data_IF_950319283004
#
_entry.id   IF_950319283004
#
_cell.length_a   1.000
_cell.length_b   1.000
_cell.length_c   1.000
_cell.angle_alpha   90.00
_cell.angle_beta   90.00
_cell.angle_gamma   90.00
#
_symmetry.space_group_name_H-M   'P 1'
#
loop_
_entity.id
_entity.type
_entity.pdbx_description
1 polymer ?
#
# COMPACT_ATOMS: atom_id res chain seq x y z
N UNK A 1 -16.73 29.84 2.59
CA UNK A 1 -17.57 28.69 2.33
C UNK A 1 -16.86 28.24 0.61
N UNK A 2 -15.66 27.45 0.97
CA UNK A 2 -15.23 27.27 -0.01
C UNK A 2 -15.63 26.02 -0.67
N UNK A 3 -16.46 25.94 -1.19
CA UNK A 3 -17.50 24.76 -1.58
C UNK A 3 -16.75 23.72 -2.92
N UNK A 4 -15.09 24.39 -3.05
CA UNK A 4 -14.81 23.45 -3.99
C UNK A 4 -13.53 22.70 -3.17
N UNK A 5 -13.01 22.66 -1.96
CA UNK A 5 -11.84 21.72 -1.34
C UNK A 5 -11.91 20.85 -0.82
N UNK A 6 -13.11 20.10 -0.72
CA UNK A 6 -13.60 18.85 -0.45
C UNK A 6 -13.91 17.93 -1.58
N UNK A 7 -13.73 16.43 -1.38
CA UNK A 7 -13.75 15.77 -1.78
C UNK A 7 -14.66 14.69 -0.83
N UNK A 8 -16.28 14.24 -1.81
CA UNK A 8 -16.86 13.12 -0.76
C UNK A 8 -16.57 12.20 -1.50
N UNK A 9 -16.43 10.84 -0.18
CA UNK A 9 -16.23 9.68 -0.31
C UNK A 9 -17.28 8.82 0.04
N UNK A 10 -17.90 7.75 -0.92
CA UNK A 10 -18.95 6.75 -0.55
C UNK A 10 -18.04 5.62 -0.05
N UNK A 11 -18.09 4.89 1.09
CA UNK A 11 -17.22 3.93 1.47
C UNK A 11 -18.55 2.60 2.05
N UNK A 12 -18.41 1.87 1.34
CA UNK A 12 -19.47 0.60 1.34
C UNK A 12 -19.12 -0.69 1.87
N UNK A 13 -20.09 -1.12 2.74
CA UNK A 13 -19.77 -2.35 3.46
C UNK A 13 -20.94 -3.33 2.43
N UNK A 14 -20.64 -4.36 1.51
CA UNK A 14 -21.62 -4.91 0.62
C UNK A 14 -20.91 -6.43 0.52
N UNK A 15 -22.33 -7.18 0.73
CA UNK A 15 -21.98 -8.91 0.36
C UNK A 15 -21.78 -9.03 -1.48
N UNK A 16 -20.97 -9.62 -1.78
CA UNK A 16 -20.22 -9.66 -3.21
C UNK A 16 -21.11 -11.10 -3.55
N UNK A 17 -21.74 -11.59 -4.85
CA UNK A 17 -21.71 -12.73 -5.05
C UNK A 17 -20.88 -13.73 -5.63
N UNK A 18 -19.98 -14.86 -4.63
CA UNK A 18 -18.94 -15.73 -5.23
C UNK A 18 -19.16 -15.93 -6.70
N UNK A 19 -18.33 -15.77 -7.98
CA UNK A 19 -18.32 -16.01 -8.96
C UNK A 19 -19.13 -15.34 -9.99
N UNK A 20 -19.61 -14.71 -9.09
CA UNK A 20 -20.77 -13.70 -10.22
C UNK A 20 -20.51 -12.48 -10.62
N UNK A 21 -19.60 -12.12 -11.55
CA UNK A 21 -19.23 -10.67 -12.16
C UNK A 21 -20.15 -9.84 -12.13
N UNK A 22 -21.01 -10.06 -13.35
CA UNK A 22 -22.52 -9.69 -13.93
C UNK A 22 -23.21 -9.07 -12.26
N UNK A 23 -23.68 -9.46 -11.35
CA UNK A 23 -24.41 -9.57 -10.30
C UNK A 23 -23.64 -8.31 -9.07
N UNK A 24 -22.16 -8.67 -9.42
CA UNK A 24 -21.43 -7.70 -8.48
C UNK A 24 -21.74 -6.80 -8.70
N UNK A 25 -21.22 -6.54 -10.10
CA UNK A 25 -21.18 -4.99 -10.69
C UNK A 25 -22.49 -4.14 -11.01
N UNK A 26 -23.62 -5.15 -10.94
CA UNK A 26 -25.06 -4.79 -10.70
C UNK A 26 -25.16 -4.36 -9.54
N UNK A 27 -24.71 -4.60 -8.31
CA UNK A 27 -24.49 -3.92 -6.88
C UNK A 27 -24.15 -2.98 -6.90
N UNK A 28 -22.88 -2.92 -7.11
CA UNK A 28 -21.82 -1.82 -7.06
C UNK A 28 -22.81 -0.33 -7.71
N UNK A 29 -23.10 -0.72 -9.09
CA UNK A 29 -23.94 0.00 -9.49
C UNK A 29 -25.29 0.87 -8.45
N UNK A 30 -25.79 -0.19 -7.95
CA UNK A 30 -26.72 0.31 -6.76
C UNK A 30 -26.53 0.80 -6.04
N UNK A 31 -25.30 0.83 -5.48
CA UNK A 31 -24.68 1.84 -3.95
C UNK A 31 -24.36 3.08 -4.54
N UNK A 32 -23.84 3.00 -6.17
CA UNK A 32 -23.62 4.43 -6.79
C UNK A 32 -24.58 5.12 -7.07
N UNK A 33 -25.79 4.59 -7.19
CA UNK A 33 -27.06 5.50 -7.70
C UNK A 33 -27.56 5.73 -6.26
N UNK A 34 -27.29 5.12 -4.86
CA UNK A 34 -27.91 5.75 -3.88
C UNK A 34 -27.66 7.04 -3.57
N UNK A 35 -26.60 7.22 -3.54
CA UNK A 35 -25.59 8.55 -3.07
C UNK A 35 -24.81 9.23 -4.03
N UNK A 36 -24.67 10.51 -4.25
CA UNK A 36 -23.82 11.23 -4.94
C UNK A 36 -22.78 11.50 -4.21
N UNK A 37 -21.55 10.78 -4.83
CA UNK A 37 -19.86 11.36 -3.97
C UNK A 37 -18.87 11.29 -5.45
N UNK A 38 -17.91 11.35 -5.18
CA UNK A 38 -17.01 11.66 -6.17
C UNK A 38 -15.54 10.27 -5.97
N UNK A 39 -16.21 9.90 -5.27
CA UNK A 39 -15.35 8.35 -4.77
C UNK A 39 -15.84 7.21 -4.21
N UNK A 40 -16.71 6.31 -5.29
CA UNK A 40 -17.00 5.09 -4.55
C UNK A 40 -16.09 4.07 -4.19
N UNK A 41 -15.78 3.32 -2.66
CA UNK A 41 -15.04 2.27 -2.53
C UNK A 41 -15.75 1.24 -1.61
N UNK A 42 -15.42 -0.19 -2.82
CA UNK A 42 -15.71 -1.40 -2.61
C UNK A 42 -15.03 -2.23 -2.13
N UNK A 43 -14.90 -3.44 -1.29
CA UNK A 43 -14.23 -4.38 -0.60
C UNK A 43 -13.03 -4.86 -1.31
N UNK A 44 -12.37 -5.95 -0.28
CA UNK A 44 -11.41 -6.51 -1.08
C UNK A 44 -11.87 -7.86 -2.78
N UNK A 45 -11.47 -8.39 -3.55
CA UNK A 45 -12.41 -9.05 -4.64
C UNK A 45 -13.76 -8.41 -4.51
N UNK A 46 -14.37 -7.61 -4.60
CA UNK A 46 -15.43 -7.38 -4.60
C UNK A 46 -16.34 -7.48 -6.30
N UNK A 47 -15.56 -7.71 -7.13
CA UNK A 47 -15.59 -8.03 -8.42
C UNK A 47 -16.34 -9.41 -8.41
N UNK A 48 -15.28 -10.61 -7.51
CA UNK A 48 -15.67 -11.83 -8.06
C UNK A 48 -16.34 -12.42 -6.81
N UNK A 49 -16.15 -12.12 -5.67
CA UNK A 49 -16.17 -12.66 -3.98
C UNK A 49 -14.94 -12.90 -3.89
N UNK A 50 -14.82 -13.02 -2.42
CA UNK A 50 -13.35 -13.24 -2.15
C UNK A 50 -12.91 -14.86 -1.86
N UNK A 51 -13.95 -15.54 -1.43
CA UNK A 51 -13.39 -17.57 -1.90
C UNK A 51 -13.95 -17.92 -2.60
N UNK A 52 -13.41 -17.80 -4.28
CA UNK A 52 -13.49 -17.91 -5.35
C UNK A 52 -12.01 -19.04 -5.60
N UNK A 53 -10.85 -19.72 -4.82
CA UNK A 53 -9.86 -20.40 -4.83
C UNK A 53 -9.48 -20.47 -6.14
N UNK A 54 -9.42 -21.85 -6.47
CA UNK A 54 -9.08 -22.09 -8.04
C UNK A 54 -9.77 -20.88 -9.17
N UNK A 55 -11.01 -20.65 -8.94
CA UNK A 55 -11.69 -20.10 -10.32
C UNK A 55 -11.34 -18.90 -10.35
N UNK A 56 -10.82 -17.95 -9.82
CA UNK A 56 -9.92 -17.07 -9.80
C UNK A 56 -9.29 -16.83 -11.01
N UNK A 57 -8.95 -18.29 -11.42
CA UNK A 57 -8.16 -17.93 -12.76
C UNK A 57 -8.85 -17.77 -13.68
N UNK A 58 -9.93 -18.29 -13.96
CA UNK A 58 -11.13 -18.34 -15.01
C UNK A 58 -11.62 -16.61 -15.03
N UNK A 59 -11.74 -16.23 -13.56
CA UNK A 59 -12.62 -15.15 -13.45
C UNK A 59 -11.63 -13.59 -13.81
N UNK A 60 -10.32 -13.99 -13.82
CA UNK A 60 -9.50 -12.77 -13.82
C UNK A 60 -9.80 -12.00 -15.14
N UNK A 61 -9.04 -10.41 -14.75
CA UNK A 61 -9.49 -10.37 -16.13
C UNK A 61 -8.10 -8.78 -16.05
N UNK A 62 -7.25 -8.72 -17.30
CA UNK A 62 -6.82 -7.56 -17.38
C UNK A 62 -7.29 -5.91 -17.67
N UNK A 63 -6.15 -5.31 -17.70
CA UNK A 63 -6.78 -3.69 -17.94
C UNK A 63 -7.95 -3.48 -19.47
N UNK A 64 -7.86 -4.42 -20.04
CA UNK A 64 -8.63 -4.16 -20.87
C UNK A 64 -10.27 -5.32 -20.69
N UNK A 65 -10.18 -6.01 -19.76
CA UNK A 65 -11.30 -6.99 -19.37
C UNK A 65 -12.61 -6.22 -19.30
N UNK A 66 -13.84 -7.27 -19.93
CA UNK A 66 -14.95 -6.76 -19.67
C UNK A 66 -15.71 -5.84 -19.08
N UNK A 67 -15.74 -6.51 -17.35
CA UNK A 67 -15.85 -5.83 -16.23
C UNK A 67 -15.23 -4.58 -16.08
N UNK A 68 -14.44 -4.33 -16.20
CA UNK A 68 -13.44 -3.12 -16.08
C UNK A 68 -13.59 -2.05 -17.14
N UNK A 69 -14.49 -2.57 -18.60
CA UNK A 69 -14.70 -1.48 -19.37
C UNK A 69 -16.03 -1.24 -18.94
N UNK A 70 -16.91 -1.83 -17.94
CA UNK A 70 -18.36 -2.03 -17.60
C UNK A 70 -18.34 -0.52 -16.68
N UNK A 71 -17.10 -0.97 -16.00
CA UNK A 71 -17.22 -0.55 -14.46
C UNK A 71 -17.03 1.29 -15.11
N UNK A 72 -15.52 1.37 -16.17
CA UNK A 72 -15.52 2.29 -16.65
C UNK A 72 -16.57 3.59 -16.99
N UNK A 73 -17.52 2.93 -17.74
CA UNK A 73 -18.77 3.60 -18.75
C UNK A 73 -19.57 4.26 -17.22
N UNK A 74 -19.68 2.81 -15.68
CA UNK A 74 -20.07 3.73 -14.81
C UNK A 74 -19.59 4.57 -14.26
N UNK A 75 -18.47 4.58 -14.33
CA UNK A 75 -17.38 6.02 -13.62
C UNK A 75 -17.72 6.91 -14.34
N UNK A 76 -17.88 6.85 -16.15
CA UNK A 76 -18.13 8.13 -17.16
C UNK A 76 -19.84 8.59 -16.47
N UNK A 77 -20.61 7.84 -16.84
CA UNK A 77 -22.27 8.07 -16.97
C UNK A 77 -22.13 8.76 -15.41
N UNK A 78 -21.26 8.70 -14.45
CA UNK A 78 -21.54 9.06 -13.27
C UNK A 78 -20.66 10.75 -12.64
N UNK A 79 -19.58 10.45 -14.21
CA UNK A 79 -18.68 11.78 -13.73
C UNK A 79 -17.93 11.43 -12.19
N UNK A 80 -17.66 10.03 -11.74
CA UNK A 80 -16.78 9.72 -10.69
C UNK A 80 -15.69 8.56 -10.52
N UNK A 81 -15.29 8.44 -9.89
CA UNK A 81 -14.68 7.46 -9.38
C UNK A 81 -14.29 6.25 -8.04
N UNK A 82 -14.33 4.96 -8.78
CA UNK A 82 -14.72 3.94 -8.02
C UNK A 82 -13.43 3.39 -7.95
N UNK A 83 -13.23 2.53 -6.53
CA UNK A 83 -11.77 1.90 -6.14
C UNK A 83 -12.92 0.32 -5.37
N UNK A 84 -12.32 -0.93 -6.37
CA UNK A 84 -12.87 -2.20 -6.19
C UNK A 84 -11.78 -3.13 -6.58
N UNK A 85 -12.04 -4.21 -5.36
CA UNK A 85 -11.11 -5.57 -5.93
C UNK A 85 -11.18 -6.03 -6.74
N UNK A 86 -10.50 -7.06 -7.52
CA UNK A 86 -10.42 -8.31 -8.13
C UNK A 86 -9.17 -9.03 -8.63
N UNK A 87 -9.41 -10.10 -9.10
CA UNK A 87 -8.21 -10.82 -9.74
C UNK A 87 -7.90 -10.18 -11.40
N UNK A 88 -6.57 -9.34 -10.87
CA UNK A 88 -5.72 -8.90 -12.18
C UNK A 88 -4.98 -10.04 -13.12
N UNK A 89 -4.97 -9.94 -14.21
CA UNK A 89 -4.54 -10.47 -14.52
C UNK A 89 -3.25 -10.15 -15.80
N UNK A 90 -1.83 -9.85 -14.93
CA UNK A 90 -1.07 -8.83 -15.41
C UNK A 90 -0.58 -9.49 -17.21
N UNK A 91 -0.30 -10.93 -17.10
CA UNK A 91 0.36 -11.83 -17.90
C UNK A 91 -0.66 -13.43 -17.66
N UNK A 92 -0.48 -14.01 -19.02
CA UNK A 92 -1.39 -14.99 -18.62
C UNK A 92 -1.03 -16.24 -17.59
N UNK A 93 -2.09 -16.86 -16.72
CA UNK A 93 -1.88 -17.23 -15.55
C UNK A 93 -0.66 -16.57 -14.68
N UNK A 94 -0.40 -15.21 -14.56
CA UNK A 94 0.36 -14.34 -13.67
C UNK A 94 -1.02 -13.38 -12.59
N UNK A 95 -1.60 -13.97 -12.26
CA UNK A 95 -2.43 -12.97 -11.30
C UNK A 95 -2.70 -12.78 -9.67
N UNK A 96 -3.03 -11.28 -10.36
CA UNK A 96 -2.60 -10.47 -8.61
C UNK A 96 -4.00 -10.22 -7.71
N UNK A 97 -4.52 -10.47 -6.57
CA UNK A 97 -5.21 -9.69 -5.31
C UNK A 97 -4.95 -8.40 -5.76
N UNK A 98 -6.08 -7.58 -6.18
CA UNK A 98 -5.51 -6.18 -6.85
C UNK A 98 -6.89 -5.32 -6.29
N UNK A 99 -6.50 -3.94 -5.92
CA UNK A 99 -7.58 -3.17 -6.27
C UNK A 99 -7.32 -1.89 -6.98
N UNK A 100 -8.77 -1.90 -8.40
CA UNK A 100 -8.28 -1.11 -8.87
C UNK A 100 -9.14 0.06 -8.81
N UNK A 101 -8.91 1.54 -9.12
CA UNK A 101 -9.01 2.86 -8.96
C UNK A 101 -9.67 2.73 -11.04
N UNK A 102 -10.86 2.93 -11.08
CA UNK A 102 -11.43 3.29 -12.27
C UNK A 102 -12.06 4.41 -12.15
N UNK A 103 -11.49 5.43 -13.17
CA UNK A 103 -11.99 6.62 -14.03
C UNK A 103 -12.60 6.95 -15.21
N UNK A 104 -13.66 7.47 -15.39
CA UNK A 104 -13.85 7.60 -17.12
C UNK A 104 -13.27 7.22 -18.17
N UNK A 105 -11.93 7.49 -18.06
CA UNK A 105 -10.80 7.40 -19.45
C UNK A 105 -10.00 6.77 -18.55
N UNK A 106 -9.83 6.46 -17.64
CA UNK A 106 -8.21 5.27 -17.21
C UNK A 106 -8.14 4.53 -15.64
N UNK A 107 -7.48 3.65 -15.83
CA UNK A 107 -7.86 2.82 -14.53
C UNK A 107 -6.25 3.08 -13.64
N UNK A 108 -6.27 2.88 -12.32
CA UNK A 108 -4.85 2.82 -11.17
C UNK A 108 -5.20 1.33 -10.78
N UNK A 109 -3.77 0.68 -11.11
CA UNK A 109 -3.95 -0.84 -10.51
C UNK A 109 -3.35 -0.92 -9.05
N UNK A 110 -3.10 -1.37 -8.07
CA UNK A 110 -2.67 -1.40 -6.42
C UNK A 110 -2.56 -3.41 -6.91
N UNK A 111 -1.17 -3.48 -6.91
CA UNK A 111 -1.50 -5.77 -6.24
C UNK A 111 -0.71 -5.89 -5.14
N UNK A 112 -1.49 -6.61 -4.34
CA UNK A 112 -1.55 -6.94 -2.75
C UNK A 112 -0.11 -6.92 -2.08
N UNK A 113 0.74 -6.31 -1.93
CA UNK A 113 2.44 -6.75 -1.73
C UNK A 113 2.32 -7.79 -0.43
N UNK A 114 1.29 -7.82 0.73
CA UNK A 114 1.37 -8.76 1.59
C UNK A 114 0.15 -9.87 1.22
N UNK A 115 0.66 -11.11 1.00
CA UNK A 115 -0.40 -12.30 0.74
C UNK A 115 -0.95 -12.94 2.19
N UNK A 116 -1.51 -13.46 2.54
CA UNK A 116 -2.47 -13.75 3.67
C UNK A 116 -2.11 -15.25 3.14
N UNK A 117 -1.28 -15.63 4.11
CA UNK A 117 -1.12 -17.40 4.14
C UNK A 117 -1.10 -18.31 5.20
N UNK A 118 -2.17 -17.18 6.34
CA UNK A 118 -2.16 -17.99 7.26
C UNK A 118 -3.73 -17.77 8.02
N UNK A 119 -3.79 -18.83 8.82
CA UNK A 119 -5.21 -18.71 9.72
C UNK A 119 -6.12 -19.28 8.46
N UNK A 120 -7.22 -19.35 8.18
CA UNK A 120 -8.33 -19.49 7.02
C UNK A 120 -7.76 -18.79 5.64
N UNK A 121 -6.49 -18.32 5.36
CA UNK A 121 -6.12 -17.58 4.17
C UNK A 121 -4.89 -18.31 3.62
N UNK A 122 -5.11 -18.56 1.85
CA UNK A 122 -4.56 -19.53 1.08
C UNK A 122 -4.03 -18.62 0.14
N UNK A 123 -4.26 -17.40 0.26
CA UNK A 123 -3.30 -16.75 -0.64
C UNK A 123 -2.55 -16.65 -1.78
N UNK A 124 -1.68 -17.63 -1.00
CA UNK A 124 -0.21 -17.89 -1.91
C UNK A 124 -0.58 -18.86 -3.00
N UNK A 125 -1.38 -19.73 -2.93
CA UNK A 125 -1.45 -20.27 -3.85
C UNK A 125 -2.05 -19.82 -5.10
N UNK A 126 -2.58 -18.63 -5.20
CA UNK A 126 -3.96 -18.59 -6.29
C UNK A 126 -3.36 -16.77 -7.07
N UNK A 127 -1.94 -16.10 -5.61
CA UNK A 127 -1.84 -14.90 -6.38
C UNK A 127 -0.01 -14.51 -6.05
N UNK A 128 -0.07 -14.37 -7.20
CA UNK A 128 1.65 -13.36 -6.99
C UNK A 128 1.54 -12.08 -6.06
N UNK A 129 2.63 -11.78 -5.51
CA UNK A 129 2.69 -10.72 -4.46
C UNK A 129 2.89 -9.64 -5.48
N UNK A 130 2.77 -8.22 -5.34
CA UNK A 130 2.33 -7.53 -5.94
C UNK A 130 4.07 -6.98 -5.14
N UNK A 131 4.66 -6.00 -6.27
CA UNK A 131 5.81 -5.04 -5.31
C UNK A 131 5.78 -3.72 -5.28
N UNK A 132 5.03 -2.86 -5.41
CA UNK A 132 4.71 -1.60 -5.93
C UNK A 132 4.29 -0.54 -5.00
N UNK A 133 3.91 0.62 -4.94
CA UNK A 133 3.77 1.36 -3.76
C UNK A 133 2.90 2.97 -4.58
N UNK A 134 1.87 2.41 -5.88
CA UNK A 134 1.64 3.62 -6.40
C UNK A 134 0.28 4.32 -5.50
N UNK A 135 0.82 6.32 -6.38
CA UNK A 135 -0.38 6.56 -5.45
C UNK A 135 -1.14 7.48 -6.65
N UNK A 136 -2.40 7.75 -7.12
CA UNK A 136 -3.41 7.68 -7.73
C UNK A 136 -4.05 9.39 -7.35
N UNK A 137 -3.66 10.28 -8.45
CA UNK A 137 -4.54 11.68 -8.62
C UNK A 137 -6.33 11.53 -8.49
N UNK A 138 -7.15 11.55 -7.47
CA UNK A 138 -8.66 11.79 -7.55
C UNK A 138 -9.32 13.64 -7.27
N UNK A 139 -9.52 13.93 -8.57
CA UNK A 139 -10.01 15.49 -8.23
C UNK A 139 -8.84 16.54 -7.89
N UNK A 140 -8.61 16.56 -6.49
CA UNK A 140 -7.20 17.83 -5.69
C UNK A 140 -6.42 16.57 -5.03
N UNK A 141 -7.01 15.35 -4.62
CA UNK A 141 -6.56 14.60 -3.29
C UNK A 141 -5.31 13.34 -4.25
N UNK A 142 -4.32 12.92 -3.62
CA UNK A 142 -3.86 11.87 -4.20
C UNK A 142 -4.28 10.75 -2.93
N UNK A 143 -4.64 9.50 -4.20
CA UNK A 143 -4.74 8.40 -2.93
C UNK A 143 -3.86 6.84 -3.49
N UNK A 144 -3.19 6.76 -1.95
CA UNK A 144 -2.55 5.75 -1.97
C UNK A 144 -3.65 4.66 -1.73
N UNK A 145 -3.53 3.39 -2.58
CA UNK A 145 -4.31 2.06 -2.24
C UNK A 145 -3.18 0.97 -1.35
N UNK A 146 -4.12 0.47 -0.43
CA UNK A 146 -3.53 -1.03 0.03
C UNK A 146 -4.43 -1.68 0.41
N UNK A 147 -4.27 -3.24 0.61
CA UNK A 147 -5.52 -4.23 0.33
C UNK A 147 -5.27 -5.30 1.59
N UNK A 148 -6.17 -4.84 2.53
CA UNK A 148 -6.26 -5.46 4.25
C UNK A 148 -4.95 -6.00 4.90
N UNK A 149 -4.40 -7.09 4.44
CA UNK A 149 -3.42 -6.94 5.69
C UNK A 149 -1.99 -6.16 5.01
N UNK A 150 -2.05 -6.04 4.15
CA UNK A 150 -0.91 -4.50 3.73
C UNK A 150 -1.47 -3.33 4.96
N UNK A 151 -2.42 -2.94 5.63
CA UNK A 151 -2.59 -2.50 6.45
C UNK A 151 -1.74 -2.34 7.77
N UNK A 152 -1.09 -3.66 8.18
CA UNK A 152 -0.37 -4.23 9.54
C UNK A 152 1.12 -3.25 9.27
N UNK A 153 1.59 -3.52 7.87
CA UNK A 153 3.07 -2.79 7.39
C UNK A 153 2.89 -1.66 7.34
N UNK A 154 3.66 -0.81 8.81
CA UNK A 154 3.42 0.49 8.35
C UNK A 154 4.89 1.29 7.16
N UNK A 155 5.56 0.41 7.07
CA UNK A 155 6.68 1.34 5.92
C UNK A 155 5.82 1.22 4.73
N UNK A 156 4.70 0.13 4.62
CA UNK A 156 4.31 0.81 3.16
C UNK A 156 3.29 1.45 3.01
N UNK A 157 2.71 1.96 4.47
CA UNK A 157 1.75 2.79 4.24
C UNK A 157 2.54 4.30 4.73
N UNK A 158 3.49 4.14 5.10
CA UNK A 158 4.29 5.45 4.81
C UNK A 158 5.20 5.79 4.00
N UNK A 159 5.66 4.92 3.33
CA UNK A 159 6.20 4.76 1.68
C UNK A 159 4.62 5.37 0.88
N UNK A 160 4.13 4.73 0.92
CA UNK A 160 2.24 5.68 0.50
C UNK A 160 2.57 7.16 0.51
N UNK A 161 2.38 7.37 1.72
CA UNK A 161 2.03 9.22 2.56
C UNK A 161 3.58 9.48 1.71
N UNK A 162 4.91 9.24 2.14
CA UNK A 162 6.05 10.09 1.55
C UNK A 162 6.10 10.67 -0.07
N UNK A 163 5.51 9.68 -1.09
CA UNK A 163 4.89 9.74 -2.22
C UNK A 163 3.47 10.64 -2.46
N UNK A 164 3.19 11.12 -1.58
CA UNK A 164 2.26 12.36 -1.54
C UNK A 164 0.97 11.71 -1.48
N UNK A 165 0.59 10.40 -0.98
CA UNK A 165 -0.72 10.29 -0.49
C UNK A 165 -1.40 11.46 0.53
N UNK A 166 -2.31 11.70 0.29
CA UNK A 166 -3.35 12.72 1.00
C UNK A 166 -4.49 12.17 1.92
N UNK A 167 -4.83 10.40 1.03
CA UNK A 167 -6.03 9.69 1.53
C UNK A 167 -5.50 8.05 1.64
N UNK A 168 -5.55 6.90 2.37
CA UNK A 168 -5.45 5.80 2.28
C UNK A 168 -6.51 5.07 2.02
N UNK A 169 -6.33 4.36 1.36
CA UNK A 169 -7.57 3.32 1.05
C UNK A 169 -7.36 2.04 1.05
N UNK A 170 -8.06 1.66 2.47
CA UNK A 170 -8.02 0.21 2.52
C UNK A 170 -9.40 -0.62 2.48
N UNK A 171 -8.99 -1.70 1.29
CA UNK A 171 -10.24 -2.46 0.83
C UNK A 171 -9.79 -4.03 1.34
N UNK A 172 -11.02 -4.50 1.89
CA UNK A 172 -10.50 -5.87 2.74
C UNK A 172 -11.67 -6.36 2.75
N UNK A 173 -11.57 -8.00 2.96
CA UNK A 173 -12.32 -9.26 3.23
C UNK A 173 -11.53 -9.85 4.59
N UNK A 174 -12.07 -8.67 5.60
CA UNK A 174 -11.66 -9.33 6.93
C UNK A 174 -12.76 -9.74 7.77
N UNK A 175 -12.46 -11.16 8.00
CA UNK A 175 -12.92 -11.82 9.10
C UNK A 175 -13.30 -11.40 10.33
N UNK A 176 -14.41 -11.74 10.77
CA UNK A 176 -14.67 -10.93 12.03
C UNK A 176 -13.72 -11.50 13.23
N UNK A 177 -13.49 -12.73 13.23
CA UNK A 177 -12.29 -12.39 13.89
C UNK A 177 -10.86 -11.97 14.36
N UNK A 178 -10.78 -10.85 12.90
CA UNK A 178 -9.74 -9.63 13.24
C UNK A 178 -10.18 -8.68 13.21
N UNK A 179 -11.29 -8.42 13.45
CA UNK A 179 -12.00 -7.58 13.43
C UNK A 179 -11.33 -6.47 14.59
N UNK A 180 -11.07 -6.85 15.99
CA UNK A 180 -10.00 -6.12 16.95
C UNK A 180 -8.60 -5.44 16.40
N UNK A 181 -7.92 -6.31 15.74
CA UNK A 181 -6.37 -5.80 14.80
C UNK A 181 -6.90 -4.35 14.22
N UNK A 182 -8.08 -4.54 12.91
CA UNK A 182 -8.33 -3.57 12.11
C UNK A 182 -8.66 -2.54 13.11
N UNK A 183 -10.03 -1.96 14.23
CA UNK A 183 -10.05 -1.31 14.65
C UNK A 183 -8.63 -0.31 15.70
N UNK A 184 -7.85 -0.94 15.72
CA UNK A 184 -6.86 -0.70 16.58
C UNK A 184 -5.83 0.04 15.16
N UNK A 185 -5.31 -0.63 14.26
CA UNK A 185 -4.16 -0.21 13.31
C UNK A 185 -4.87 1.42 12.80
N UNK A 186 -5.92 1.35 12.14
CA UNK A 186 -6.66 1.90 11.44
C UNK A 186 -6.73 3.21 11.46
N UNK A 187 -7.04 3.62 13.21
CA UNK A 187 -6.48 5.06 13.80
C UNK A 187 -5.05 5.44 13.54
N UNK A 188 -4.17 4.58 13.76
CA UNK A 188 -3.08 3.93 14.27
C UNK A 188 -2.33 4.62 13.15
N UNK A 189 -2.73 4.24 11.58
CA UNK A 189 -1.97 4.82 10.65
C UNK A 189 -2.13 5.74 9.90
N UNK A 190 -3.84 6.24 10.32
CA UNK A 190 -3.99 7.72 9.77
C UNK A 190 -3.39 8.50 11.22
N UNK A 191 -2.80 8.61 12.03
CA UNK A 191 -2.39 9.54 13.26
C UNK A 191 -0.47 9.39 12.95
N UNK A 192 -0.18 8.14 12.62
CA UNK A 192 1.42 8.19 12.32
C UNK A 192 1.68 9.37 10.61
N UNK A 193 0.97 9.13 9.65
CA UNK A 193 0.94 9.85 8.71
C UNK A 193 0.59 11.12 8.63
N UNK A 194 0.03 11.33 9.01
CA UNK A 194 -1.01 12.63 8.95
C UNK A 194 -2.07 12.73 7.95
N UNK A 195 -2.59 11.46 7.37
CA UNK A 195 -3.59 11.23 6.08
C UNK A 195 -4.82 10.87 6.58
N UNK A 196 -5.56 10.92 5.81
CA UNK A 196 -6.87 10.33 6.14
C UNK A 196 -7.00 9.26 5.65
N UNK A 197 -7.65 7.71 6.36
CA UNK A 197 -7.83 6.73 6.03
C UNK A 197 -8.82 5.95 5.76
N UNK A 198 -9.60 5.35 4.97
CA UNK A 198 -10.98 4.78 4.67
C UNK A 198 -10.77 3.63 4.48
N UNK A 199 -11.27 2.80 5.18
CA UNK A 199 -11.53 1.49 5.11
C UNK A 199 -12.97 0.57 4.83
N UNK A 200 -13.33 -0.05 3.65
CA UNK A 200 -13.84 -0.53 3.15
C UNK A 200 -13.86 -1.99 3.19
N UNK A 201 -15.05 -2.90 3.77
CA UNK A 201 -14.72 -4.63 4.31
C UNK A 201 -16.09 -5.44 3.23
N UNK A 202 -15.96 -6.14 3.30
CA UNK A 202 -17.10 -6.81 3.06
C UNK A 202 -18.14 -7.36 4.19
N UNK A 203 -19.22 -7.61 4.14
CA UNK A 203 -20.01 -8.03 5.02
C UNK A 203 -20.90 -9.42 4.26
N UNK A 204 -21.24 -10.19 5.47
CA UNK A 204 -21.94 -11.54 5.31
C UNK A 204 -20.93 -12.36 5.62
N UNK A 205 -21.22 -13.98 4.57
CA UNK A 205 -20.71 -15.25 4.56
C UNK A 205 -20.41 -15.46 3.62
N UNK A 206 -19.12 -16.23 3.19
CA UNK A 206 -18.71 -17.07 2.02
C UNK A 206 -18.30 -17.77 2.66
N UNK A 207 -18.38 -19.45 2.67
CA UNK A 207 -17.44 -20.61 2.74
C UNK A 207 -16.59 -20.34 4.00
N UNK A 208 -17.45 -20.10 4.77
CA UNK A 208 -17.10 -20.06 6.22
C UNK A 208 -16.39 -19.15 7.04
N UNK A 209 -16.67 -18.44 6.43
CA UNK A 209 -15.59 -17.16 6.54
C UNK A 209 -17.01 -16.03 7.13
N UNK A 210 -16.96 -15.38 7.92
CA UNK A 210 -18.49 -14.04 8.36
C UNK A 210 -17.21 -12.85 8.55
N UNK A 211 -17.57 -11.85 6.95
CA UNK A 211 -17.01 -10.74 6.98
C UNK A 211 -17.70 -9.70 7.67
N UNK A 212 -17.51 -8.77 8.88
CA UNK A 212 -17.97 -8.27 9.92
C UNK A 212 -18.52 -6.64 9.19
N UNK A 213 -18.12 -6.43 7.93
CA UNK A 213 -18.71 -5.06 7.31
C UNK A 213 -18.27 -4.28 8.38
N UNK A 214 -18.63 -2.70 8.36
CA UNK A 214 -18.18 -1.78 9.73
C UNK A 214 -17.01 -1.11 9.08
N UNK A 215 -17.54 -0.72 7.43
CA UNK A 215 -16.70 0.12 6.84
C UNK A 215 -16.59 1.53 7.74
N UNK A 216 -15.43 2.47 7.16
CA UNK A 216 -15.07 3.38 8.36
C UNK A 216 -13.58 3.87 7.72
N UNK A 217 -14.19 5.44 8.51
CA UNK A 217 -12.97 6.81 7.89
C UNK A 217 -12.11 7.55 9.01
N UNK A 218 -11.32 7.38 9.32
CA UNK A 218 -10.61 8.38 9.93
C UNK A 218 -9.94 9.60 9.49
N UNK A 219 -9.81 11.03 10.11
CA UNK A 219 -9.16 12.28 10.04
C UNK A 219 -7.63 11.86 10.26
N UNK A 220 -7.12 12.46 9.55
CA UNK A 220 -5.46 12.82 9.46
C UNK A 220 -5.17 12.44 11.37
N UNK A 221 -5.85 12.96 12.62
CA UNK A 221 -5.58 12.89 13.64
C UNK A 221 -5.80 11.69 13.96
N UNK A 222 -6.60 10.83 13.39
CA UNK A 222 -6.99 9.03 13.93
C UNK A 222 -7.96 9.20 14.73
N UNK A 223 -8.94 10.31 14.50
CA UNK A 223 -10.18 10.42 15.24
C UNK A 223 -11.39 9.95 14.27
N UNK A 224 -12.67 9.46 14.52
CA UNK A 224 -13.26 8.57 13.84
C UNK A 224 -14.24 9.21 12.97
N UNK A 225 -14.30 9.41 12.04
CA UNK A 225 -15.51 10.32 10.90
C UNK A 225 -16.82 9.55 11.00
N UNK A 226 -16.70 8.54 10.53
CA UNK A 226 -18.35 7.93 10.22
C UNK A 226 -17.44 5.97 10.59
N UNK A 227 -18.90 4.83 10.87
CA UNK A 227 -18.68 3.99 10.60
C UNK A 227 -20.04 3.11 10.06
N UNK A 228 -19.87 2.31 8.97
CA UNK A 228 -21.12 1.57 8.92
C UNK A 228 -21.12 0.56 9.66
N UNK A 229 -22.74 -0.19 9.70
CA UNK A 229 -23.08 -1.45 11.00
C UNK A 229 -22.34 -2.15 10.77
N UNK A 230 -21.79 -3.03 12.08
CA UNK A 230 -21.48 -4.14 11.64
C UNK A 230 -22.55 -5.47 11.49
N UNK A 231 -22.12 -6.46 10.37
CA UNK A 231 -22.61 -7.60 10.27
C UNK A 231 -24.07 -7.10 8.86
N UNK A 232 -23.89 -5.81 8.93
CA UNK A 232 -25.30 -5.26 7.85
C UNK A 232 -24.57 -5.08 6.21
N UNK A 233 -25.48 -4.94 5.10
CA UNK A 233 -24.69 -4.22 3.78
C UNK A 233 -25.19 -2.60 4.22
N UNK A 234 -24.33 -1.76 4.63
CA UNK A 234 -24.09 -0.14 4.53
C UNK A 234 -23.12 0.34 4.05
N UNK A 235 -23.72 1.45 4.40
CA UNK A 235 -22.69 2.25 3.52
C UNK A 235 -21.96 3.52 4.65
N UNK A 236 -20.93 4.52 4.57
CA UNK A 236 -20.76 6.00 5.02
C UNK A 236 -20.24 7.11 4.08
N UNK A 237 -20.89 8.15 4.41
CA UNK A 237 -20.45 8.96 3.26
C UNK A 237 -19.42 9.74 4.48
N UNK A 238 -18.20 10.23 3.51
CA UNK A 238 -17.19 11.24 4.56
C UNK A 238 -17.11 12.28 3.62
N UNK A 239 -16.71 13.65 4.30
CA UNK A 239 -15.47 14.44 3.23
C UNK A 239 -14.30 14.54 3.56
N UNK A 240 -13.29 14.31 2.50
CA UNK A 240 -11.64 14.81 2.69
C UNK A 240 -11.55 16.23 2.38
N UNK A 241 -11.00 16.89 3.32
CA UNK A 241 -10.69 18.62 3.18
C UNK A 241 -9.06 18.90 3.30
N UNK A 242 -8.22 19.64 1.99
CA UNK A 242 -7.54 19.73 2.31
C UNK A 242 -6.54 20.75 3.60
N UNK A 243 -7.30 21.20 4.37
CA UNK A 243 -7.57 22.45 4.89
C UNK A 243 -7.10 21.67 6.51
N UNK A 244 -7.64 20.64 6.99
CA UNK A 244 -8.00 19.43 7.57
C UNK A 244 -6.14 19.09 7.78
N UNK A 245 -6.35 18.43 6.57
CA UNK A 245 -4.66 17.43 5.91
C UNK A 245 -3.57 18.55 6.23
N UNK A 246 -3.89 20.08 6.40
CA UNK A 246 -2.63 20.69 6.38
C UNK A 246 -2.87 20.79 7.71
N UNK A 247 -3.83 21.20 8.16
CA UNK A 247 -3.90 21.78 9.76
C UNK A 247 -2.99 20.46 10.61
N UNK A 248 -3.23 19.23 10.21
CA UNK A 248 -2.73 18.12 10.64
C UNK A 248 -1.69 18.24 10.60
N UNK A 249 -0.67 17.74 9.70
CA UNK A 249 0.22 17.70 8.86
C UNK A 249 1.66 19.24 9.82
N UNK A 250 0.63 19.83 10.24
CA UNK A 250 1.14 21.35 10.71
C UNK A 250 1.26 20.97 12.56
N UNK A 251 0.62 20.47 12.84
CA UNK A 251 0.41 20.16 14.19
C UNK A 251 1.19 19.04 14.86
N UNK A 252 1.42 17.94 13.86
CA UNK A 252 2.05 16.83 13.89
C UNK A 252 2.68 16.53 12.57
N UNK A 253 4.42 17.05 12.61
CA UNK A 253 5.29 17.06 10.90
C UNK A 253 5.77 15.92 10.44
N UNK A 254 4.83 14.49 10.76
CA UNK A 254 5.74 13.06 11.19
C UNK A 254 6.20 12.97 9.30
N UNK A 255 5.82 13.58 8.65
CA UNK A 255 6.41 13.26 7.58
C UNK A 255 7.71 14.28 6.98
N UNK A 256 7.56 15.27 7.30
CA UNK A 256 8.94 16.13 7.73
C UNK A 256 10.28 15.59 8.43
N UNK A 257 9.68 15.24 9.58
CA UNK A 257 10.31 14.98 10.54
C UNK A 257 10.93 12.96 10.55
N UNK A 258 10.35 12.23 8.88
CA UNK A 258 10.68 11.26 9.18
C UNK A 258 12.05 11.04 8.18
N UNK A 259 12.96 10.42 8.65
CA UNK A 259 14.19 9.91 8.17
C UNK A 259 14.79 8.94 7.54
N UNK A 260 15.20 9.57 6.40
CA UNK A 260 15.42 8.55 5.06
C UNK A 260 16.54 7.12 5.59
N UNK A 261 17.89 7.59 6.56
CA UNK A 261 18.27 6.67 6.78
C UNK A 261 17.94 5.32 7.60
N UNK A 262 16.70 5.59 8.53
CA UNK A 262 16.16 4.86 9.08
C UNK A 262 15.65 3.81 8.30
N UNK A 263 15.22 3.37 6.76
CA UNK A 263 14.66 2.82 6.11
C UNK A 263 16.10 1.86 5.67
N UNK A 264 16.88 2.20 5.60
CA UNK A 264 18.46 1.46 4.91
C UNK A 264 18.89 0.97 6.46
N UNK A 265 18.75 1.16 7.61
CA UNK A 265 18.44 0.50 8.59
C UNK A 265 18.16 -0.69 8.73
N UNK A 266 16.74 -0.73 8.80
CA UNK A 266 15.50 -1.63 8.81
C UNK A 266 15.81 -2.81 7.54
N UNK A 267 16.27 -2.03 6.13
CA UNK A 267 16.51 -2.70 5.13
C UNK A 267 17.99 -4.03 5.65
N UNK A 268 19.03 -3.48 6.30
CA UNK A 268 19.83 -3.84 6.20
C UNK A 268 20.15 -5.07 7.99
N UNK A 269 19.16 -4.40 8.84
CA UNK A 269 18.65 -5.52 9.75
C UNK A 269 17.45 -6.79 9.20
N UNK A 270 16.70 -6.19 8.15
CA UNK A 270 15.63 -7.56 8.06
C UNK A 270 16.05 -8.54 6.99
N UNK A 271 17.42 -7.99 6.28
CA UNK A 271 17.91 -8.81 5.25
C UNK A 271 19.53 -9.88 5.80
N UNK A 272 20.13 -8.83 7.15
CA UNK A 272 20.88 -9.96 7.79
C UNK A 272 20.44 -10.82 8.26
N UNK A 273 19.96 -12.24 8.00
CA UNK A 273 19.54 -13.02 8.80
C UNK A 273 20.76 -13.43 9.97
N UNK A 274 21.66 -12.55 9.82
CA UNK A 274 22.89 -13.38 10.97
C UNK A 274 22.67 -11.74 11.75
N UNK A 275 21.37 -11.63 12.43
CA UNK A 275 20.89 -11.49 13.88
C UNK A 275 21.16 -12.59 14.61
N UNK A 276 21.19 -13.66 13.95
CA UNK A 276 21.16 -15.00 13.91
C UNK A 276 22.66 -15.78 13.16
N UNK A 277 23.82 -15.18 12.68
CA UNK A 277 24.94 -16.21 12.57
C UNK A 277 26.23 -15.00 12.68
N UNK A 278 27.34 -15.02 12.97
CA UNK A 278 28.04 -14.54 13.55
C UNK A 278 29.35 -13.29 12.41
N UNK A 279 28.74 -13.89 11.00
CA UNK A 279 29.69 -13.75 10.38
C UNK A 279 29.38 -12.45 9.17
N UNK A 280 28.41 -11.14 9.22
CA UNK A 280 28.72 -10.24 8.15
C UNK A 280 28.00 -9.46 9.17
N UNK A 281 29.40 -8.36 9.57
CA UNK A 281 29.02 -6.60 9.69
C UNK A 281 30.06 -5.87 9.27
N UNK A 282 29.46 -4.89 8.76
CA UNK A 282 30.05 -3.89 8.61
C UNK A 282 29.49 -2.87 6.93
N UNK A 283 28.79 -2.24 7.33
CA UNK A 283 28.14 -1.08 6.46
C UNK A 283 29.67 -0.17 6.65
N UNK A 284 30.30 0.33 5.47
CA UNK A 284 31.61 1.37 5.90
C UNK A 284 31.12 2.42 5.68
N UNK A 285 31.11 3.22 6.43
CA UNK A 285 31.37 5.30 6.37
C UNK A 285 32.44 5.79 5.45
N UNK A 286 32.22 6.58 4.97
CA UNK A 286 33.29 7.06 4.21
C UNK A 286 34.49 7.54 4.75
N UNK A 287 35.96 6.90 4.06
CA UNK A 287 36.80 7.39 5.10
C UNK A 287 37.76 5.85 5.22
N UNK A 288 37.47 4.48 4.83
CA UNK A 288 38.21 3.47 5.12
C UNK A 288 39.46 2.89 4.35
N UNK A 289 39.89 2.65 4.80
CA UNK A 289 41.42 1.78 3.83
C UNK A 289 41.38 0.23 4.36
N UNK A 290 41.15 -0.67 2.98
CA UNK A 290 41.41 -2.25 3.52
C UNK A 290 42.61 -2.66 3.15
N UNK A 291 43.27 -4.01 4.06
CA UNK A 291 44.53 -4.32 3.80
C UNK A 291 43.73 -5.61 3.79
N UNK A 292 44.04 -6.35 2.50
CA UNK A 292 43.70 -7.58 1.79
C UNK A 292 42.99 -7.51 0.77
N UNK A 293 42.98 -8.67 -0.21
CA UNK A 293 42.47 -9.13 -1.70
C UNK A 293 40.86 -8.74 -1.31
N UNK A 294 40.24 -7.90 -2.10
CA UNK A 294 39.08 -7.51 -2.74
C UNK A 294 38.67 -7.82 -3.49
N UNK A 295 37.79 -8.88 -3.51
CA UNK A 295 37.36 -9.82 -4.76
C UNK A 295 35.98 -9.05 -5.46
N UNK A 296 35.29 -8.33 -4.98
CA UNK A 296 34.29 -7.63 -5.66
C UNK A 296 33.90 -6.18 -4.82
N UNK A 297 33.85 -5.28 -5.32
CA UNK A 297 32.92 -4.14 -4.39
C UNK A 297 31.74 -3.94 -5.25
N UNK A 298 30.76 -4.15 -4.91
CA UNK A 298 29.22 -3.49 -5.34
C UNK A 298 28.80 -2.12 -4.92
N UNK A 299 29.18 -0.70 -5.35
CA UNK A 299 28.81 0.97 -5.05
C UNK A 299 27.30 0.78 -5.39
N UNK A 300 26.30 1.20 -4.05
CA UNK A 300 25.10 1.28 -4.76
C UNK A 300 24.84 2.89 -4.33
N UNK A 301 24.22 3.30 -5.47
CA UNK A 301 24.17 4.67 -5.73
C UNK A 301 22.73 4.94 -6.54
N UNK A 302 22.22 6.53 -7.27
CA UNK A 302 22.07 7.04 -8.25
C UNK A 302 23.01 7.49 -9.19
N UNK A 303 22.23 8.13 -10.15
CA UNK A 303 23.90 8.85 -10.94
C UNK A 303 24.36 10.26 -10.70
N UNK A 304 23.83 10.38 -9.39
CA UNK A 304 25.24 11.84 -8.96
C UNK A 304 25.37 11.28 -7.39
N UNK A 305 24.76 10.53 -6.44
CA UNK A 305 25.27 10.24 -5.15
C UNK A 305 25.47 8.44 -4.97
N UNK A 306 26.62 8.15 -4.35
CA UNK A 306 26.73 6.77 -3.62
C UNK A 306 26.39 6.92 -2.49
N UNK A 307 25.25 5.69 -2.17
CA UNK A 307 24.58 5.57 -1.03
C UNK A 307 25.33 4.39 -0.18
N UNK A 308 26.28 3.59 -0.34
CA UNK A 308 26.98 2.37 0.23
C UNK A 308 28.18 2.07 -0.41
N UNK A 309 28.92 1.04 0.31
CA UNK A 309 29.94 0.26 -0.53
C UNK A 309 29.34 -1.49 -0.08
N UNK A 310 29.95 -2.28 -0.62
CA UNK A 310 29.42 -3.17 0.38
C UNK A 310 31.04 -3.93 -0.23
N UNK A 311 31.90 -4.90 0.74
CA UNK A 311 33.26 -5.36 0.28
C UNK A 311 32.56 -6.98 0.53
N UNK A 312 33.65 -7.87 -0.14
CA UNK A 312 33.50 -9.12 0.37
C UNK A 312 35.01 -9.47 0.63
N UNK A 313 35.53 -10.40 1.50
CA UNK A 313 36.49 -10.39 2.20
C UNK A 313 36.49 -12.41 3.05
N UNK A 314 37.26 -12.86 2.14
CA UNK A 314 37.56 -14.18 2.73
C UNK A 314 38.09 -14.58 4.09
N UNK A 315 37.97 -13.61 5.11
CA UNK A 315 38.70 -14.14 6.27
C UNK A 315 37.74 -14.05 7.76
N UNK A 316 38.72 -14.65 8.78
CA UNK A 316 37.87 -15.26 9.72
C UNK A 316 38.25 -14.48 11.00
N UNK A 317 38.32 -13.06 11.06
CA UNK A 317 38.19 -12.24 12.00
C UNK A 317 38.75 -10.88 11.61
N UNK A 318 38.34 -9.91 11.98
CA UNK A 318 38.42 -8.28 11.68
C UNK A 318 38.53 -7.27 13.13
N UNK A 319 39.74 -6.65 13.69
CA UNK A 319 39.56 -5.51 14.44
C UNK A 319 39.73 -4.36 13.67
N UNK A 320 39.19 -3.13 14.36
CA UNK A 320 38.88 -1.67 13.65
C UNK A 320 39.29 -0.75 14.47
N UNK A 321 39.62 0.36 13.88
CA UNK A 321 40.35 1.97 14.50
C UNK A 321 39.93 2.99 14.05
N UNK A 322 39.09 3.66 14.47
CA UNK A 322 38.67 5.11 13.98
C UNK A 322 40.01 6.19 13.06
N UNK A 323 39.58 6.56 12.13
CA UNK A 323 40.30 8.53 11.53
C UNK A 323 39.58 8.83 11.08
N UNK A 324 40.20 10.36 10.65
CA UNK A 324 39.20 11.78 10.85
C UNK A 324 39.37 12.10 9.30
N UNK A 325 40.05 11.77 8.52
CA UNK A 325 40.43 12.32 6.70
C UNK A 325 40.20 11.17 5.75
N UNK A 326 38.89 11.93 4.96
CA UNK A 326 38.91 10.91 3.39
C UNK A 326 40.07 11.45 2.58
N UNK A 327 40.51 10.28 1.64
CA UNK A 327 41.25 10.25 0.37
C UNK A 327 40.98 9.76 -0.67
N UNK A 328 40.57 10.09 -1.53
CA UNK A 328 40.18 9.44 -3.02
C UNK A 328 41.30 9.20 -3.87
N UNK A 329 41.62 7.83 -4.65
CA UNK A 329 42.87 7.58 -5.40
C UNK A 329 42.31 6.90 -6.81
N UNK A 330 42.69 7.60 -7.68
CA UNK A 330 42.59 7.05 -9.16
C UNK A 330 43.86 6.35 -9.76
N UNK A 331 44.14 5.15 -9.80
CA UNK A 331 45.06 4.93 -11.22
C UNK A 331 46.47 5.01 -9.80
N UNK A 332 46.11 4.73 -8.80
CA UNK A 332 46.92 4.62 -7.82
C UNK A 332 47.78 5.81 -7.32
N UNK A 333 47.21 7.44 -7.73
CA UNK A 333 47.22 8.71 -7.17
C UNK A 333 46.35 9.07 -6.32
N UNK A 334 46.58 9.49 -5.51
CA UNK A 334 45.68 10.22 -4.41
C UNK A 334 44.97 11.41 -4.94
N UNK A 335 43.80 11.65 -5.45
CA UNK A 335 43.32 13.12 -5.41
C UNK A 335 42.78 14.02 -4.26
N UNK A 336 43.10 14.70 -3.96
CA UNK A 336 42.88 15.67 -3.18
C UNK A 336 42.97 17.16 -2.87
N UNK A 337 42.39 17.72 -3.89
CA UNK A 337 41.73 19.38 -3.53
C UNK A 337 42.88 20.37 -4.40
N UNK A 338 42.44 21.07 -5.19
CA UNK A 338 43.21 22.26 -5.85
C UNK A 338 43.33 23.01 -4.26
N UNK A 339 44.61 23.84 -4.90
CA UNK A 339 44.77 24.67 -5.35
C UNK A 339 44.57 24.56 -6.80
#
# INVERSE_FOLDING_TARGET
>A
MNLFLAMKVCVVSASPKVGNKKRNIKKMKKYIDKEEADLYIFGEMFLTGYVCREEIFSLAEDGEGDSIREIKEIAEQRNCSIVFGMPFEERKGMVYNSAVLARPKSIGIYKKNFLANFGPFEEKFFFSPGNDMPVFKVKNFNIGMCICYDIFFPELIKGLVLKGADLIVCISASPSITKIYFERVLPARATENTAFVVYSNLVGEEEGLSFWGGSQAYTPRGELIDKAEYFKEDYIVCNIDEEELKEARIARPTLRDTKADLFLDLYSIAKNKDVFNENVKIGIRIGEKIKGKVNEIDVYGNEDVAFGIKLSTGCNKINVIPSKEIKVIVDGKEMGAES
#
